data_IF_739069106763
#
_entry.id   IF_739069106763
#
_cell.length_a   1.000
_cell.length_b   1.000
_cell.length_c   1.000
_cell.angle_alpha   90.00
_cell.angle_beta   90.00
_cell.angle_gamma   90.00
#
_symmetry.space_group_name_H-M   'P 1'
#
loop_
_entity.id
_entity.type
_entity.pdbx_description
1 polymer ?
#
# COMPACT_ATOMS: atom_id res chain seq x y z
N UNK A 1 -42.62 16.43 -8.15
CA UNK A 1 -41.52 16.73 -6.74
C UNK A 1 -41.30 18.27 -7.70
N UNK A 2 -42.28 19.67 -7.05
CA UNK A 2 -42.15 20.82 -7.22
C UNK A 2 -40.56 21.70 -7.20
N UNK A 3 -39.71 21.84 -8.38
CA UNK A 3 -38.74 22.26 -8.52
C UNK A 3 -38.43 24.06 -7.73
N UNK A 4 -39.76 24.12 -7.86
CA UNK A 4 -40.43 25.92 -7.67
C UNK A 4 -40.32 26.01 -6.37
N UNK A 5 -40.54 25.59 -5.62
CA UNK A 5 -40.97 25.11 -4.19
C UNK A 5 -40.00 24.69 -3.61
N UNK A 6 -39.13 24.07 -3.51
CA UNK A 6 -37.76 23.44 -3.29
C UNK A 6 -36.74 25.13 -3.46
N UNK A 7 -37.03 25.31 -4.41
CA UNK A 7 -35.94 26.81 -4.77
C UNK A 7 -36.06 27.38 -4.24
N UNK A 8 -37.34 27.62 -3.76
CA UNK A 8 -38.50 29.08 -2.61
C UNK A 8 -37.97 28.84 -1.27
N UNK A 9 -38.26 27.42 -0.97
CA UNK A 9 -37.53 26.98 0.48
C UNK A 9 -35.86 27.46 0.87
N UNK A 10 -35.08 26.78 -0.34
CA UNK A 10 -33.98 27.24 -0.05
C UNK A 10 -33.76 28.62 -0.11
N UNK A 11 -34.20 29.50 -1.18
CA UNK A 11 -34.15 30.97 -0.70
C UNK A 11 -34.33 31.67 0.52
N UNK A 12 -35.37 30.82 0.73
CA UNK A 12 -35.88 31.38 2.57
C UNK A 12 -34.98 31.22 3.34
N UNK A 13 -33.82 29.83 3.13
CA UNK A 13 -33.15 29.14 3.74
C UNK A 13 -32.33 29.25 4.20
N UNK A 14 -31.57 29.82 2.35
CA UNK A 14 -30.52 31.19 2.60
C UNK A 14 -30.83 32.31 2.99
N UNK A 15 -32.06 33.47 3.04
CA UNK A 15 -31.96 34.08 3.25
C UNK A 15 -31.72 35.04 4.79
N UNK A 16 -32.76 33.65 5.91
CA UNK A 16 -32.53 33.77 6.98
C UNK A 16 -31.10 33.49 7.43
N UNK A 17 -30.48 32.19 7.25
CA UNK A 17 -29.01 31.79 7.15
C UNK A 17 -28.03 33.32 6.82
N UNK A 18 -28.25 33.86 5.49
CA UNK A 18 -27.37 35.25 5.91
C UNK A 18 -27.78 36.05 6.46
N UNK A 19 -28.70 36.29 7.54
CA UNK A 19 -28.89 36.94 8.28
C UNK A 19 -29.00 36.66 9.90
N UNK A 20 -28.11 35.68 10.02
CA UNK A 20 -27.63 35.22 11.13
C UNK A 20 -26.11 34.89 10.87
N UNK A 21 -25.82 34.65 9.73
CA UNK A 21 -24.28 34.50 9.44
C UNK A 21 -23.49 35.77 9.02
N UNK A 22 -22.64 36.06 10.45
CA UNK A 22 -22.20 36.98 9.94
C UNK A 22 -21.00 37.12 8.72
N UNK A 23 -20.96 38.50 7.68
CA UNK A 23 -20.10 37.76 6.60
C UNK A 23 -18.20 38.24 7.65
N UNK A 24 -17.72 36.96 6.96
CA UNK A 24 -16.54 37.39 7.35
C UNK A 24 -15.49 36.20 8.46
N UNK A 25 -16.50 35.36 8.83
CA UNK A 25 -16.06 33.93 9.71
C UNK A 25 -16.26 32.61 8.87
N UNK A 26 -14.93 31.82 8.60
CA UNK A 26 -15.10 30.95 8.17
C UNK A 26 -15.15 29.50 8.57
N UNK A 27 -16.13 29.85 9.93
CA UNK A 27 -16.74 28.95 11.21
C UNK A 27 -17.97 28.73 10.90
N UNK A 28 -18.37 27.65 10.22
CA UNK A 28 -19.70 27.66 10.12
C UNK A 28 -20.85 27.12 10.78
N UNK A 29 -20.67 27.56 12.21
CA UNK A 29 -21.97 26.78 13.34
C UNK A 29 -21.32 28.11 14.49
N UNK A 30 -21.23 29.30 14.29
CA UNK A 30 -21.35 30.15 15.65
C UNK A 30 -22.60 31.17 14.75
N UNK A 31 -23.95 31.01 15.16
CA UNK A 31 -25.00 31.68 15.24
C UNK A 31 -24.58 33.16 16.68
N UNK A 32 -24.46 34.36 16.23
CA UNK A 32 -24.05 35.44 16.86
C UNK A 32 -25.09 35.83 17.31
N UNK A 33 -26.25 35.12 18.48
CA UNK A 33 -27.43 35.63 19.03
C UNK A 33 -27.41 37.07 19.43
N UNK A 34 -25.92 37.11 19.97
CA UNK A 34 -25.50 38.37 20.81
C UNK A 34 -26.02 39.66 19.84
N UNK A 35 -25.32 39.44 19.09
CA UNK A 35 -24.92 40.71 17.50
C UNK A 35 -26.24 41.15 17.12
N UNK A 36 -27.33 39.94 16.94
CA UNK A 36 -28.42 40.06 16.67
C UNK A 36 -29.45 40.92 17.76
N UNK A 37 -29.12 40.30 18.75
CA UNK A 37 -30.23 41.02 20.02
C UNK A 37 -29.60 42.76 20.08
N UNK A 38 -28.14 42.88 19.69
CA UNK A 38 -27.71 44.31 19.78
C UNK A 38 -28.03 45.06 18.70
N UNK A 39 -28.36 44.78 17.84
CA UNK A 39 -29.24 44.90 16.48
C UNK A 39 -30.45 45.46 16.68
N UNK A 40 -31.30 44.33 17.41
CA UNK A 40 -32.54 44.37 17.31
C UNK A 40 -33.02 46.10 18.58
N UNK A 41 -32.09 46.12 20.01
CA UNK A 41 -32.10 46.66 21.17
C UNK A 41 -32.05 48.21 20.24
N UNK A 42 -30.85 48.45 19.28
CA UNK A 42 -30.33 49.84 18.63
C UNK A 42 -31.86 50.52 18.12
N UNK A 43 -32.16 49.81 17.50
CA UNK A 43 -33.42 49.96 16.36
C UNK A 43 -34.64 50.33 17.15
N UNK A 44 -35.01 49.34 18.15
CA UNK A 44 -36.10 49.59 19.23
C UNK A 44 -35.73 50.40 20.23
N UNK A 45 -34.28 50.83 20.84
CA UNK A 45 -34.08 52.11 21.54
C UNK A 45 -34.42 53.42 20.73
N UNK A 46 -33.81 53.72 19.22
CA UNK A 46 -33.76 54.95 18.58
C UNK A 46 -35.67 55.04 18.85
N UNK A 47 -36.46 54.18 18.53
CA UNK A 47 -37.97 54.25 17.78
C UNK A 47 -38.59 54.76 19.78
N UNK A 48 -38.19 54.19 20.83
CA UNK A 48 -38.57 54.00 21.80
C UNK A 48 -38.42 55.24 22.62
N UNK A 49 -37.59 56.02 22.45
CA UNK A 49 -36.99 57.25 22.54
C UNK A 49 -37.87 58.73 22.17
N UNK A 50 -38.02 58.41 21.17
CA UNK A 50 -38.81 59.48 19.93
C UNK A 50 -39.98 59.70 20.05
N UNK A 51 -40.83 58.03 20.57
CA UNK A 51 -42.02 58.43 20.51
C UNK A 51 -42.83 57.76 21.91
N UNK A 52 -42.55 57.16 22.84
CA UNK A 52 -42.24 56.52 24.22
C UNK A 52 -41.97 57.20 25.71
N UNK A 53 -40.67 58.07 25.33
CA UNK A 53 -39.90 58.66 26.49
C UNK A 53 -39.43 57.34 27.51
N UNK A 54 -39.03 56.24 26.84
CA UNK A 54 -39.03 54.86 27.84
C UNK A 54 -36.96 54.41 27.15
N UNK A 55 -36.37 54.23 28.08
CA UNK A 55 -35.35 53.65 27.63
C UNK A 55 -35.05 51.98 27.97
N UNK A 56 -34.51 51.17 26.86
CA UNK A 56 -34.76 50.06 26.82
C UNK A 56 -33.33 49.21 27.55
N UNK A 57 -33.32 48.67 28.52
CA UNK A 57 -32.16 47.77 29.44
C UNK A 57 -31.60 46.75 28.51
N UNK A 58 -32.56 46.09 28.01
CA UNK A 58 -32.66 45.07 27.95
C UNK A 58 -33.27 44.03 26.63
N UNK A 59 -32.52 43.14 25.77
CA UNK A 59 -33.92 42.31 24.94
C UNK A 59 -33.19 41.08 24.44
N UNK A 60 -33.48 40.24 24.70
CA UNK A 60 -33.12 38.73 24.61
C UNK A 60 -34.24 38.01 23.82
N UNK A 61 -33.96 36.91 23.34
CA UNK A 61 -34.29 35.91 22.27
C UNK A 61 -35.09 34.65 22.93
N UNK A 62 -36.01 35.09 23.29
CA UNK A 62 -36.83 33.70 24.59
C UNK A 62 -37.39 32.43 23.86
N UNK A 63 -37.68 32.66 22.59
CA UNK A 63 -38.11 31.38 21.43
C UNK A 63 -37.95 31.67 19.87
N UNK A 64 -37.45 30.95 19.32
CA UNK A 64 -37.50 31.07 17.77
C UNK A 64 -38.73 29.76 17.62
N UNK A 65 -39.65 29.97 17.07
CA UNK A 65 -40.92 29.16 16.72
C UNK A 65 -40.45 29.27 15.55
N UNK A 66 -39.72 27.89 14.68
CA UNK A 66 -39.99 27.04 12.98
C UNK A 66 -41.06 26.32 12.63
N UNK A 67 -41.72 26.48 11.81
CA UNK A 67 -42.75 25.46 11.43
C UNK A 67 -41.90 23.90 11.55
N UNK A 68 -42.88 23.11 11.86
CA UNK A 68 -42.41 22.20 11.73
C UNK A 68 -42.54 21.54 10.20
N UNK A 69 -43.01 21.75 9.42
CA UNK A 69 -42.52 20.93 7.94
C UNK A 69 -41.49 21.83 7.18
N UNK A 70 -41.01 22.96 7.61
CA UNK A 70 -39.48 23.49 7.25
C UNK A 70 -38.64 22.87 8.24
N UNK A 71 -39.12 22.26 9.37
CA UNK A 71 -37.32 21.39 9.91
C UNK A 71 -37.73 20.49 9.12
N UNK A 72 -37.80 19.37 9.25
CA UNK A 72 -38.16 18.18 8.56
C UNK A 72 -37.53 17.88 6.99
N UNK A 73 -37.42 18.87 5.98
CA UNK A 73 -37.21 18.93 5.40
C UNK A 73 -35.89 19.29 4.82
N UNK A 74 -35.37 20.30 6.35
CA UNK A 74 -33.89 20.62 6.40
C UNK A 74 -32.77 19.67 7.03
N UNK A 75 -33.28 18.63 7.98
CA UNK A 75 -33.44 17.82 8.82
C UNK A 75 -33.06 16.50 7.83
N UNK A 76 -33.46 16.34 6.81
CA UNK A 76 -33.51 15.32 5.91
C UNK A 76 -32.47 15.65 4.53
N UNK A 77 -32.45 16.53 5.07
CA UNK A 77 -31.44 17.45 3.88
C UNK A 77 -29.76 17.46 4.74
N UNK A 78 -29.67 17.62 5.58
CA UNK A 78 -28.48 17.72 6.46
C UNK A 78 -28.09 16.07 7.14
N UNK A 79 -28.87 14.95 7.13
CA UNK A 79 -28.48 13.64 7.10
C UNK A 79 -28.16 13.18 6.06
N UNK A 80 -28.47 13.88 4.55
CA UNK A 80 -27.93 13.21 3.57
C UNK A 80 -26.79 13.99 3.28
N UNK A 81 -26.73 15.42 3.52
CA UNK A 81 -25.11 15.58 3.37
C UNK A 81 -24.33 15.25 4.48
N UNK A 82 -24.38 14.70 5.48
CA UNK A 82 -23.51 14.37 6.55
C UNK A 82 -23.24 12.68 6.13
N UNK A 83 -24.06 11.93 5.73
CA UNK A 83 -24.28 10.56 4.64
C UNK A 83 -23.11 10.47 3.41
N UNK A 84 -23.21 11.80 2.79
CA UNK A 84 -22.51 11.55 1.74
C UNK A 84 -21.02 12.32 1.91
N UNK A 85 -20.91 12.95 2.76
CA UNK A 85 -19.51 13.48 3.09
C UNK A 85 -18.92 12.27 4.09
N UNK A 86 -19.66 11.02 4.66
CA UNK A 86 -19.03 10.10 5.33
C UNK A 86 -18.48 9.07 4.42
N UNK A 87 -19.96 9.34 3.26
CA UNK A 87 -19.09 8.64 2.30
C UNK A 87 -18.38 8.41 1.28
N UNK A 88 -18.28 9.46 0.96
CA UNK A 88 -16.43 10.41 0.76
C UNK A 88 -15.56 9.80 1.35
N UNK A 89 -15.37 10.11 2.56
CA UNK A 89 -14.72 10.24 3.31
C UNK A 89 -14.07 8.68 3.16
N UNK A 90 -14.98 7.57 3.64
CA UNK A 90 -14.86 6.50 3.30
C UNK A 90 -14.29 5.61 2.10
N UNK A 91 -14.59 6.54 0.83
CA UNK A 91 -14.07 5.78 -0.03
C UNK A 91 -12.65 6.71 -0.52
N UNK A 92 -12.59 7.70 -0.39
CA UNK A 92 -11.06 7.99 -0.41
C UNK A 92 -10.45 7.19 0.77
N UNK A 93 -10.41 6.65 1.92
CA UNK A 93 -9.57 6.03 2.25
C UNK A 93 -9.19 4.57 2.29
N UNK A 94 -11.13 4.15 1.07
CA UNK A 94 -10.28 2.80 1.13
C UNK A 94 -9.74 2.81 -0.78
N UNK A 95 -9.90 4.09 -1.32
CA UNK A 95 -8.77 3.95 -2.48
C UNK A 95 -7.26 4.34 -2.27
N UNK A 96 -7.26 4.93 -0.89
CA UNK A 96 -5.73 5.22 -0.51
C UNK A 96 -5.13 3.35 -0.08
N UNK A 97 -5.84 3.38 0.85
CA UNK A 97 -5.91 1.45 1.45
C UNK A 97 -5.39 0.56 -0.23
N UNK A 98 -6.41 0.58 -0.94
CA UNK A 98 -6.15 -0.03 -2.20
C UNK A 98 -4.92 0.28 -3.03
N UNK A 99 -4.79 1.48 -3.34
CA UNK A 99 -2.95 2.03 -3.97
C UNK A 99 -2.35 1.34 -3.27
N UNK A 100 -2.05 1.20 -1.91
CA UNK A 100 -1.32 0.83 -1.18
C UNK A 100 -0.69 -0.39 -0.85
N UNK A 101 -1.93 -1.26 -1.16
CA UNK A 101 -1.61 -2.71 -1.37
C UNK A 101 -1.61 -3.18 -2.57
N UNK A 102 -1.72 -2.35 -3.71
CA UNK A 102 -1.69 -2.93 -5.15
C UNK A 102 -0.36 -2.36 -5.63
N UNK A 103 0.72 -1.28 -4.63
CA UNK A 103 1.81 -0.94 -4.48
C UNK A 103 2.77 -1.93 -4.49
N UNK A 104 2.08 -2.60 -2.56
CA UNK A 104 3.18 -3.34 -2.24
C UNK A 104 2.99 -4.68 -3.31
N UNK A 105 2.04 -4.98 -4.05
CA UNK A 105 1.90 -6.63 -4.50
C UNK A 105 2.58 -6.34 -5.62
N UNK A 106 2.88 -5.00 -6.65
CA UNK A 106 3.71 -4.98 -7.49
C UNK A 106 4.64 -4.98 -7.43
N UNK A 107 5.45 -4.30 -5.82
CA UNK A 107 6.75 -4.36 -6.16
C UNK A 107 7.28 -5.40 -5.48
N UNK A 108 6.76 -6.73 -4.28
CA UNK A 108 6.93 -7.83 -4.45
C UNK A 108 7.16 -8.22 -5.63
N UNK A 109 5.63 -8.56 -7.01
CA UNK A 109 6.39 -9.31 -7.54
C UNK A 109 6.97 -8.86 -8.96
N UNK A 110 7.42 -7.74 -8.91
CA UNK A 110 8.32 -7.55 -9.50
C UNK A 110 10.01 -7.75 -9.04
N UNK A 111 9.98 -7.48 -7.36
CA UNK A 111 11.37 -8.21 -6.85
C UNK A 111 11.64 -9.63 -7.25
N UNK A 112 10.33 -10.66 -7.08
CA UNK A 112 10.20 -12.16 -7.41
C UNK A 112 10.97 -12.11 -8.79
N UNK A 113 10.07 -11.66 -9.69
CA UNK A 113 10.73 -11.65 -11.27
C UNK A 113 12.34 -11.49 -10.98
N UNK A 114 12.39 -9.88 -10.71
CA UNK A 114 14.42 -10.08 -10.83
C UNK A 114 14.89 -11.17 -10.33
N UNK A 115 14.34 -11.61 -9.04
CA UNK A 115 15.32 -12.78 -8.49
C UNK A 115 14.97 -13.88 -9.01
N UNK A 116 14.12 -14.43 -9.56
CA UNK A 116 13.97 -15.52 -10.30
C UNK A 116 14.69 -15.62 -12.09
N UNK A 117 15.16 -14.23 -12.50
CA UNK A 117 15.71 -13.69 -13.71
C UNK A 117 16.81 -14.02 -13.53
N UNK A 118 17.45 -13.47 -12.56
CA UNK A 118 18.97 -13.22 -11.85
C UNK A 118 19.66 -15.00 -11.61
N UNK A 119 18.29 -16.00 -10.59
CA UNK A 119 18.95 -17.54 -10.76
C UNK A 119 18.73 -18.08 -11.74
N UNK A 120 17.82 -18.03 -13.04
CA UNK A 120 17.89 -18.33 -14.50
C UNK A 120 19.15 -18.29 -15.02
N UNK A 121 19.44 -16.89 -14.74
CA UNK A 121 20.63 -16.29 -15.79
C UNK A 121 21.99 -17.05 -14.39
N UNK A 122 22.19 -17.07 -13.79
CA UNK A 122 23.40 -17.72 -13.35
C UNK A 122 23.35 -19.50 -13.43
N UNK A 123 22.20 -19.95 -13.18
CA UNK A 123 22.10 -21.16 -13.89
C UNK A 123 22.36 -21.44 -15.07
N UNK A 124 21.69 -20.65 -16.33
CA UNK A 124 22.31 -21.12 -17.27
C UNK A 124 23.76 -20.99 -17.80
N UNK A 125 24.38 -19.77 -17.15
CA UNK A 125 25.94 -19.76 -16.76
C UNK A 125 26.62 -20.77 -16.55
N UNK A 126 26.28 -21.23 -15.31
CA UNK A 126 26.80 -22.53 -14.64
C UNK A 126 26.57 -23.41 -15.51
N UNK A 127 25.24 -23.86 -16.42
CA UNK A 127 25.02 -24.89 -17.55
C UNK A 127 26.17 -25.12 -17.89
N UNK A 128 26.53 -23.68 -18.99
CA UNK A 128 27.10 -23.29 -20.06
C UNK A 128 28.56 -23.77 -19.77
N UNK A 129 29.50 -22.84 -18.54
CA UNK A 129 30.11 -23.71 -18.01
C UNK A 129 30.70 -25.00 -18.14
N UNK A 130 29.53 -25.74 -17.42
CA UNK A 130 30.07 -27.01 -17.20
C UNK A 130 29.70 -27.66 -18.21
N UNK A 131 28.77 -27.63 -19.50
CA UNK A 131 29.06 -28.43 -20.28
C UNK A 131 30.30 -28.11 -21.71
N UNK A 132 30.52 -26.83 -21.40
CA UNK A 132 32.15 -26.70 -22.14
C UNK A 132 33.36 -27.63 -21.25
N UNK A 133 32.96 -28.05 -20.07
CA UNK A 133 33.61 -28.58 -19.24
C UNK A 133 33.80 -30.47 -19.60
N UNK A 134 32.64 -30.45 -19.97
CA UNK A 134 32.34 -31.80 -19.80
C UNK A 134 32.69 -31.81 -21.50
N UNK A 135 32.28 -31.56 -22.58
CA UNK A 135 33.14 -31.67 -23.81
C UNK A 135 34.94 -31.70 -24.23
N UNK A 136 35.35 -30.81 -22.51
CA UNK A 136 36.76 -31.17 -23.26
C UNK A 136 36.82 -32.34 -22.62
N UNK A 137 36.48 -33.13 -21.48
CA UNK A 137 36.69 -34.43 -20.61
C UNK A 137 35.97 -35.46 -21.44
N UNK A 138 34.93 -35.47 -22.41
CA UNK A 138 34.69 -36.63 -23.96
C UNK A 138 36.09 -36.57 -24.77
N UNK A 139 36.92 -35.74 -24.95
CA UNK A 139 37.82 -35.76 -25.94
C UNK A 139 38.66 -36.47 -25.47
N UNK A 140 38.84 -36.92 -24.20
CA UNK A 140 39.41 -38.28 -23.56
C UNK A 140 38.80 -38.83 -22.30
N UNK A 141 37.96 -40.42 -22.79
CA UNK A 141 37.01 -40.32 -21.04
C UNK A 141 37.86 -41.38 -19.95
N UNK A 142 38.76 -41.80 -20.70
CA UNK A 142 39.85 -42.58 -19.61
C UNK A 142 40.17 -41.51 -18.73
N UNK A 143 41.23 -40.40 -19.66
CA UNK A 143 41.52 -39.41 -18.70
C UNK A 143 41.29 -38.47 -17.80
N UNK A 144 39.84 -38.23 -17.87
CA UNK A 144 38.76 -37.82 -17.51
C UNK A 144 38.12 -38.24 -16.39
N UNK A 145 38.09 -39.63 -16.24
CA UNK A 145 37.88 -40.54 -15.00
C UNK A 145 38.99 -40.59 -14.34
N UNK A 146 39.77 -40.56 -14.21
CA UNK A 146 41.22 -40.98 -13.96
C UNK A 146 41.41 -38.98 -12.79
N UNK A 147 40.77 -38.31 -13.74
CA UNK A 147 41.25 -36.85 -12.71
C UNK A 147 39.85 -36.76 -11.79
N UNK A 148 39.08 -36.88 -12.07
CA UNK A 148 37.89 -36.71 -11.51
C UNK A 148 38.29 -38.00 -9.41
N UNK A 149 38.29 -39.30 -10.41
CA UNK A 149 38.94 -39.74 -9.30
C UNK A 149 40.40 -38.93 -8.16
N UNK A 150 41.08 -38.84 -8.94
CA UNK A 150 42.11 -37.77 -7.82
C UNK A 150 41.90 -36.53 -7.77
N UNK A 151 40.37 -35.41 -7.54
CA UNK A 151 40.14 -35.21 -7.38
C UNK A 151 39.37 -35.18 -6.54
N UNK A 152 38.56 -35.76 -6.30
CA UNK A 152 37.82 -36.32 -5.25
C UNK A 152 38.49 -37.01 -4.07
N UNK A 153 39.43 -37.82 -4.25
CA UNK A 153 40.61 -37.58 -3.21
C UNK A 153 41.13 -37.21 -2.39
N UNK A 154 41.78 -35.81 -3.54
CA UNK A 154 42.26 -34.83 -2.71
C UNK A 154 41.47 -33.87 -1.71
N UNK A 155 39.67 -33.98 -2.22
CA UNK A 155 39.20 -32.95 -1.43
C UNK A 155 38.88 -34.01 -0.13
N UNK A 156 38.63 -35.29 -0.47
CA UNK A 156 38.44 -36.20 1.01
C UNK A 156 39.28 -36.39 2.11
N UNK A 157 40.82 -36.04 1.24
CA UNK A 157 41.72 -36.37 2.62
C UNK A 157 41.95 -34.86 2.95
N UNK A 158 42.06 -33.31 2.25
CA UNK A 158 41.70 -32.44 3.21
C UNK A 158 41.10 -31.88 4.65
N UNK A 159 40.35 -32.95 4.89
CA UNK A 159 39.62 -33.00 6.22
C UNK A 159 39.59 -34.07 6.89
N UNK A 160 41.08 -34.23 7.37
CA UNK A 160 41.31 -35.55 8.59
C UNK A 160 40.61 -36.60 8.97
N UNK A 161 40.72 -37.56 7.83
CA UNK A 161 39.56 -38.61 7.83
C UNK A 161 40.28 -40.11 7.91
N UNK A 162 40.05 -40.87 9.02
CA UNK A 162 40.90 -42.14 9.39
C UNK A 162 40.06 -42.84 7.95
N UNK A 163 40.43 -43.49 6.97
CA UNK A 163 39.69 -44.17 6.10
C UNK A 163 39.68 -45.44 6.13
N UNK A 164 38.69 -46.25 6.15
CA UNK A 164 38.35 -47.76 6.09
C UNK A 164 38.23 -48.11 5.49
N UNK A 165 38.88 -48.06 4.25
CA UNK A 165 38.84 -48.56 2.47
C UNK A 165 38.27 -50.32 2.22
N UNK A 166 36.84 -50.05 1.73
CA UNK A 166 36.56 -51.29 1.29
C UNK A 166 36.66 -51.39 -0.02
N UNK A 167 37.39 -52.67 -0.70
CA UNK A 167 37.75 -52.97 -1.95
C UNK A 167 36.93 -52.81 -3.25
N UNK A 168 35.41 -52.54 -2.68
CA UNK A 168 34.17 -52.64 -3.69
C UNK A 168 33.50 -51.50 -3.85
N UNK A 169 34.08 -49.99 -3.12
CA UNK A 169 32.92 -49.08 -3.50
C UNK A 169 34.41 -48.07 -3.97
N UNK A 170 33.71 -47.30 -5.25
CA UNK A 170 34.46 -46.50 -6.46
C UNK A 170 34.55 -44.98 -5.33
N UNK A 171 35.14 -44.40 -5.40
CA UNK A 171 36.48 -43.73 -6.54
C UNK A 171 38.11 -44.30 -6.14
N UNK A 172 38.08 -45.39 -5.51
CA UNK A 172 39.73 -45.40 -4.81
C UNK A 172 40.21 -47.36 -5.56
N UNK A 173 39.53 -47.34 -6.62
CA UNK A 173 40.32 -48.10 -7.73
C UNK A 173 41.52 -48.03 -8.19
N UNK A 174 42.18 -46.57 -8.12
CA UNK A 174 43.95 -45.95 -8.11
C UNK A 174 44.89 -46.82 -7.24
N UNK A 175 44.10 -47.14 -5.90
CA UNK A 175 45.12 -47.52 -5.09
C UNK A 175 45.69 -49.01 -5.41
N UNK A 176 45.09 -49.57 -6.09
CA UNK A 176 45.23 -50.92 -6.53
C UNK A 176 46.66 -51.28 -7.80
N UNK A 177 47.43 -50.25 -7.33
CA UNK A 177 48.52 -50.12 -7.93
C UNK A 177 48.56 -50.00 -9.69
N UNK A 178 49.65 -48.82 -10.16
CA UNK A 178 49.49 -48.41 -10.65
C UNK A 178 49.91 -49.81 -12.39
N UNK A 179 49.10 -49.83 -13.17
CA UNK A 179 49.66 -50.70 -14.04
C UNK A 179 49.94 -49.89 -15.31
N UNK A 180 51.25 -49.79 -14.72
CA UNK A 180 51.88 -48.87 -15.88
C UNK A 180 51.60 -49.38 -17.23
N UNK A 181 51.27 -47.62 -18.14
CA UNK A 181 50.55 -47.95 -19.53
C UNK A 181 51.82 -48.55 -20.86
N UNK A 182 53.04 -49.26 -19.86
CA UNK A 182 54.15 -49.75 -20.85
C UNK A 182 54.37 -51.01 -20.45
N UNK A 183 53.29 -51.68 -21.27
CA UNK A 183 53.37 -53.40 -21.25
C UNK A 183 53.26 -53.24 -23.10
N UNK A 184 54.29 -53.58 -23.63
CA UNK A 184 54.63 -53.74 -24.94
C UNK A 184 53.93 -55.13 -24.97
N UNK A 185 52.62 -55.14 -26.14
CA UNK A 185 52.71 -56.54 -26.45
C UNK A 185 53.64 -56.57 -27.50
N UNK A 186 54.84 -57.84 -27.04
CA UNK A 186 55.51 -58.36 -27.77
C UNK A 186 55.28 -59.85 -27.72
N UNK A 187 54.74 -59.90 -29.08
CA UNK A 187 54.71 -61.64 -29.11
C UNK A 187 54.07 -62.89 -29.03
N UNK A 188 53.12 -63.35 -29.59
CA UNK A 188 53.24 -64.67 -30.28
C UNK A 188 53.16 -65.81 -28.56
N UNK A 189 51.41 -66.45 -28.97
CA UNK A 189 51.32 -67.82 -29.56
C UNK A 189 49.85 -68.02 -29.19
#
# INVERSE_FOLDING_TARGET
VDTVVNNKVNTVATSFGSFIRTEGSADDSKVDLAKLEESIRNEARDNAKNSLGVDIQFVGIRKVGVPQSSLDVVLNAMVTQWTNKAGTIVHIAQQEANAIRAKAQNDKDTALQKARAEASATLAAAQTDALAQFKLMEQDPKLATFLMQLEALEKSVKKQTTLILDDSMGPFGLLRGLDSPLKEEDSEE
#
